data_IF_682702500866
#
_entry.id   IF_682702500866
#
_cell.length_a   1.000
_cell.length_b   1.000
_cell.length_c   1.000
_cell.angle_alpha   90.00
_cell.angle_beta   90.00
_cell.angle_gamma   90.00
#
_symmetry.space_group_name_H-M   'P 1'
#
loop_
_entity.id
_entity.type
_entity.pdbx_description
1 polymer ?
#
# COMPACT_ATOMS: atom_id res chain seq x y z
N UNK A 1 6.01 -1.23 -27.05
CA UNK A 1 5.43 -2.48 -26.96
C UNK A 1 5.52 -3.61 -26.69
N UNK A 2 5.18 -4.11 -25.95
CA UNK A 2 5.48 -5.40 -25.33
C UNK A 2 4.76 -6.51 -26.01
N UNK A 3 5.71 -7.40 -26.45
CA UNK A 3 5.50 -8.98 -27.58
C UNK A 3 4.29 -9.28 -26.39
N UNK A 4 3.69 -9.81 -27.34
CA UNK A 4 2.19 -10.37 -26.86
C UNK A 4 2.36 -11.64 -26.02
N UNK A 5 2.37 -11.97 -24.86
CA UNK A 5 2.71 -13.44 -25.04
C UNK A 5 1.26 -14.68 -25.47
N UNK A 6 1.79 -15.69 -25.78
CA UNK A 6 1.02 -17.00 -26.42
C UNK A 6 -0.71 -17.09 -25.26
N UNK A 7 -0.66 -16.43 -24.10
CA UNK A 7 -2.16 -16.56 -23.57
C UNK A 7 -2.19 -15.05 -23.42
N UNK A 8 -2.04 -14.40 -23.66
CA UNK A 8 -2.29 -12.22 -23.06
C UNK A 8 -3.87 -12.63 -23.36
N UNK A 9 -4.65 -11.39 -22.82
CA UNK A 9 -6.11 -11.38 -22.50
C UNK A 9 -6.71 -12.69 -22.06
N UNK A 10 -6.10 -13.92 -21.54
CA UNK A 10 -7.22 -15.14 -21.43
C UNK A 10 -6.91 -15.46 -20.28
N UNK A 11 -8.33 -15.55 -19.64
CA UNK A 11 -8.23 -16.08 -18.32
C UNK A 11 -7.90 -17.92 -18.07
N UNK A 12 -7.10 -17.72 -17.24
CA UNK A 12 -6.50 -18.92 -16.59
C UNK A 12 -7.23 -19.31 -15.56
N UNK A 13 -7.02 -20.47 -15.52
CA UNK A 13 -7.66 -21.24 -14.41
C UNK A 13 -6.07 -21.45 -13.71
N UNK A 14 -5.79 -21.57 -11.96
CA UNK A 14 -4.88 -21.76 -11.61
C UNK A 14 -3.81 -23.50 -11.77
N UNK A 15 -5.36 -24.45 -12.03
CA UNK A 15 -4.57 -26.01 -12.50
C UNK A 15 -4.55 -25.60 -14.05
N UNK A 16 -4.68 -24.93 -14.80
CA UNK A 16 -4.07 -24.95 -16.11
C UNK A 16 -2.76 -24.42 -16.30
N UNK A 17 -2.41 -23.20 -15.46
CA UNK A 17 -1.24 -22.93 -15.16
C UNK A 17 -0.35 -23.83 -14.50
N UNK A 18 -0.72 -24.53 -13.91
CA UNK A 18 -0.08 -25.68 -13.02
C UNK A 18 0.76 -26.34 -13.86
N UNK A 19 -0.42 -27.17 -15.02
CA UNK A 19 -0.36 -28.09 -16.11
C UNK A 19 0.52 -27.86 -17.17
N UNK A 20 0.39 -26.49 -17.51
CA UNK A 20 1.18 -25.81 -18.41
C UNK A 20 2.53 -25.66 -17.64
N UNK A 21 2.91 -25.10 -17.01
CA UNK A 21 4.06 -24.89 -16.27
C UNK A 21 4.92 -26.16 -16.06
N UNK A 22 4.22 -27.43 -15.21
CA UNK A 22 4.85 -29.03 -15.10
C UNK A 22 5.36 -29.63 -16.66
N UNK A 23 4.33 -28.81 -17.65
CA UNK A 23 4.67 -29.65 -19.29
C UNK A 23 5.67 -28.23 -19.61
N UNK A 24 6.46 -27.23 -18.81
CA UNK A 24 7.94 -26.78 -19.04
C UNK A 24 7.32 -25.03 -19.58
N UNK A 25 6.01 -24.40 -19.76
CA UNK A 25 5.85 -23.44 -20.10
C UNK A 25 6.65 -22.48 -18.94
N UNK A 26 6.56 -21.20 -19.85
CA UNK A 26 7.52 -19.90 -18.15
C UNK A 26 6.57 -19.35 -19.02
N UNK A 27 6.08 -19.20 -20.43
CA UNK A 27 5.27 -17.60 -20.81
C UNK A 27 3.83 -17.68 -20.04
N UNK A 28 3.70 -16.34 -19.63
CA UNK A 28 2.08 -16.17 -18.78
C UNK A 28 2.64 -14.42 -19.14
N UNK A 29 2.98 -14.23 -19.70
CA UNK A 29 2.49 -12.71 -20.00
C UNK A 29 1.31 -12.62 -20.50
N UNK A 30 0.71 -11.37 -19.86
CA UNK A 30 -0.18 -10.69 -20.30
C UNK A 30 -2.07 -11.30 -19.86
N UNK A 31 -1.88 -12.49 -19.07
CA UNK A 31 -2.84 -13.44 -18.55
C UNK A 31 -3.70 -12.58 -17.59
N UNK A 32 -4.68 -13.59 -17.29
CA UNK A 32 -5.96 -12.84 -16.36
C UNK A 32 -5.92 -14.11 -15.18
N UNK A 33 -5.34 -13.60 -14.69
CA UNK A 33 -5.79 -14.49 -13.29
C UNK A 33 -5.71 -13.89 -12.04
N UNK A 34 -6.88 -12.79 -12.06
CA UNK A 34 -7.38 -12.59 -10.68
C UNK A 34 -7.77 -13.83 -9.57
N UNK A 35 -7.46 -13.84 -8.38
CA UNK A 35 -8.19 -14.35 -7.58
C UNK A 35 -7.79 -15.82 -7.62
N UNK A 36 -6.56 -15.99 -8.24
CA UNK A 36 -6.22 -17.38 -8.45
C UNK A 36 -5.55 -17.71 -6.95
N UNK A 37 -5.26 -18.94 -6.90
CA UNK A 37 -4.18 -19.53 -5.55
C UNK A 37 -3.39 -20.39 -6.16
N UNK A 38 -1.98 -19.86 -5.73
CA UNK A 38 -0.63 -20.91 -6.25
C UNK A 38 -0.29 -20.48 -4.73
N UNK A 39 -0.82 -20.94 -3.49
CA UNK A 39 0.09 -20.92 -2.76
C UNK A 39 0.79 -21.99 -2.37
N UNK A 40 1.72 -22.09 -2.27
CA UNK A 40 2.75 -23.08 -2.00
C UNK A 40 3.40 -23.80 -2.79
N UNK A 41 3.08 -23.35 -4.19
CA UNK A 41 3.76 -23.69 -5.67
C UNK A 41 4.72 -22.91 -5.57
N UNK A 42 5.73 -23.73 -6.82
CA UNK A 42 7.05 -23.43 -7.26
C UNK A 42 6.99 -23.10 -8.37
N UNK A 43 6.80 -21.95 -8.78
CA UNK A 43 6.58 -21.04 -10.34
C UNK A 43 7.91 -20.27 -10.84
N UNK A 44 9.02 -21.01 -10.02
CA UNK A 44 10.49 -20.07 -10.30
C UNK A 44 10.85 -20.06 -12.04
N UNK A 45 11.34 -18.53 -12.32
CA UNK A 45 11.55 -18.69 -13.82
C UNK A 45 10.25 -18.39 -14.45
N UNK A 46 9.30 -18.38 -14.02
CA UNK A 46 7.99 -17.84 -14.95
C UNK A 46 7.72 -16.35 -15.19
N UNK A 47 7.53 -16.42 -16.33
CA UNK A 47 7.17 -14.53 -16.76
C UNK A 47 6.04 -14.66 -16.50
N UNK A 48 5.16 -13.73 -15.74
CA UNK A 48 3.90 -13.22 -15.88
C UNK A 48 4.08 -11.64 -16.23
N UNK A 49 4.91 -10.98 -17.15
CA UNK A 49 4.97 -9.85 -17.17
C UNK A 49 3.21 -9.17 -18.01
N UNK A 50 2.66 -8.53 -17.59
CA UNK A 50 1.41 -7.49 -18.13
C UNK A 50 0.57 -8.27 -17.70
N UNK A 51 0.39 -9.19 -16.72
CA UNK A 51 -0.43 -10.12 -16.40
C UNK A 51 -1.23 -9.51 -14.80
N UNK A 52 -2.79 -9.50 -14.91
CA UNK A 52 -3.87 -9.43 -14.00
C UNK A 52 -3.41 -10.32 -13.52
N UNK A 53 -3.13 -9.85 -11.94
CA UNK A 53 -3.32 -10.53 -10.70
C UNK A 53 -3.89 -9.66 -9.44
N UNK A 54 -4.81 -9.36 -9.79
CA UNK A 54 -5.52 -8.96 -8.50
C UNK A 54 -6.01 -9.64 -7.74
N UNK A 55 -5.91 -9.92 -6.21
CA UNK A 55 -6.34 -11.19 -5.48
C UNK A 55 -5.95 -12.43 -5.71
N UNK A 56 -4.70 -12.47 -6.67
CA UNK A 56 -3.83 -13.94 -6.44
C UNK A 56 -2.76 -13.92 -5.13
N UNK A 57 -3.16 -15.30 -4.86
CA UNK A 57 -2.39 -15.65 -3.89
C UNK A 57 -1.08 -16.34 -3.67
N UNK A 58 -0.23 -15.79 -4.08
CA UNK A 58 1.36 -16.51 -4.27
C UNK A 58 1.74 -17.03 -2.41
N UNK A 59 1.21 -16.97 -1.23
CA UNK A 59 1.37 -17.02 -0.29
C UNK A 59 2.59 -18.36 0.21
N UNK A 60 3.78 -18.31 0.35
CA UNK A 60 4.66 -19.51 0.60
C UNK A 60 4.88 -19.83 -0.78
N UNK A 61 4.74 -19.18 -1.78
CA UNK A 61 5.01 -19.68 -3.04
C UNK A 61 6.55 -19.47 -3.31
N UNK A 62 7.37 -20.41 -4.12
CA UNK A 62 8.46 -20.41 -4.46
C UNK A 62 8.74 -19.16 -5.75
N UNK A 63 8.91 -18.06 -6.01
CA UNK A 63 9.06 -17.55 -7.26
C UNK A 63 9.82 -16.80 -7.65
N UNK A 64 11.13 -17.55 -7.46
CA UNK A 64 13.22 -17.26 -7.85
C UNK A 64 12.47 -16.83 -9.24
N UNK A 65 13.33 -15.27 -9.66
CA UNK A 65 13.70 -15.01 -10.88
C UNK A 65 12.32 -14.86 -11.91
N UNK A 66 11.34 -14.43 -10.88
CA UNK A 66 10.15 -15.09 -11.73
C UNK A 66 9.44 -12.97 -12.34
N UNK A 67 9.05 -12.97 -13.37
CA UNK A 67 8.84 -11.70 -13.75
C UNK A 67 7.29 -11.46 -13.24
N UNK A 68 6.78 -10.06 -13.34
CA UNK A 68 6.03 -9.44 -12.62
C UNK A 68 5.82 -7.96 -13.56
N UNK A 69 7.27 -7.49 -14.39
CA UNK A 69 7.09 -6.76 -15.13
C UNK A 69 5.78 -5.89 -15.78
N UNK A 70 5.55 -5.00 -15.52
CA UNK A 70 3.77 -4.50 -15.71
C UNK A 70 2.69 -4.89 -15.15
N UNK A 71 2.92 -5.87 -14.23
CA UNK A 71 2.09 -6.96 -13.76
C UNK A 71 1.13 -5.81 -12.54
N UNK A 72 -0.06 -6.09 -12.80
CA UNK A 72 -1.53 -5.27 -12.29
C UNK A 72 -2.07 -6.28 -11.01
N UNK A 73 -1.25 -5.92 -9.99
CA UNK A 73 -1.39 -6.55 -8.06
C UNK A 73 -2.55 -5.53 -8.04
N UNK A 74 -3.29 -6.11 -6.21
CA UNK A 74 -3.89 -5.63 -5.63
C UNK A 74 -5.60 -5.79 -5.24
N UNK A 75 -6.06 -4.92 -5.09
CA UNK A 75 -7.66 -5.18 -4.81
C UNK A 75 -8.36 -5.57 -5.99
N UNK A 76 -9.28 -6.33 -6.05
CA UNK A 76 -10.39 -6.64 -7.19
C UNK A 76 -11.35 -5.86 -7.11
N UNK A 77 -11.77 -5.42 -8.41
CA UNK A 77 -12.55 -4.22 -8.33
C UNK A 77 -14.60 -4.42 -7.76
N UNK A 78 -14.19 -5.90 -7.50
CA UNK A 78 -15.51 -6.75 -7.15
C UNK A 78 -15.69 -6.18 -5.30
N UNK A 79 -15.08 -5.92 -5.15
CA UNK A 79 -14.96 -5.35 -3.65
C UNK A 79 -15.66 -3.88 -3.43
N UNK A 80 -15.37 -2.89 -4.75
CA UNK A 80 -15.96 -1.86 -4.54
C UNK A 80 -17.64 -1.78 -4.61
N UNK A 81 -17.72 -2.96 -5.26
CA UNK A 81 -19.43 -3.28 -5.53
C UNK A 81 -20.20 -4.23 -4.30
N UNK A 82 -18.82 -4.86 -3.62
CA UNK A 82 -19.81 -5.35 -2.04
C UNK A 82 -19.58 -3.73 -1.62
N UNK A 83 -18.79 -3.05 -1.65
CA UNK A 83 -19.31 -2.27 -0.67
C UNK A 83 -20.25 -1.23 -0.21
N UNK A 84 -20.30 -0.53 -1.95
CA UNK A 84 -22.30 0.17 -2.47
C UNK A 84 -23.46 -1.09 -2.18
N UNK A 85 -22.74 -2.40 -2.61
CA UNK A 85 -24.09 -3.06 -1.87
C UNK A 85 -24.55 -3.58 -0.49
N UNK A 86 -23.11 -3.37 0.12
CA UNK A 86 -23.34 -3.33 1.55
C UNK A 86 -24.04 -1.94 2.02
N UNK A 87 -23.86 -1.20 1.46
CA UNK A 87 -24.07 0.30 1.55
C UNK A 87 -25.59 0.39 1.32
N UNK A 88 -25.94 -0.25 0.50
CA UNK A 88 -27.12 -0.57 -0.21
C UNK A 88 -28.32 -1.37 0.72
N UNK A 89 -27.78 -2.01 1.13
CA UNK A 89 -28.46 -2.79 2.10
C UNK A 89 -28.51 -2.56 3.30
N UNK A 90 -27.58 -1.40 4.04
CA UNK A 90 -27.66 -0.56 5.39
C UNK A 90 -28.75 0.17 4.90
N UNK A 91 -28.77 0.86 4.02
CA UNK A 91 -29.80 2.08 3.40
C UNK A 91 -31.31 1.29 3.31
N UNK A 92 -31.40 0.34 2.86
CA UNK A 92 -32.71 -0.28 2.75
C UNK A 92 -33.03 -0.94 3.98
N UNK A 93 -31.95 -1.40 4.78
CA UNK A 93 -33.06 -1.79 6.43
C UNK A 93 -33.12 -0.45 7.26
N UNK A 94 -32.88 0.37 7.22
CA UNK A 94 -33.11 1.63 7.65
C UNK A 94 -34.06 2.02 7.44
N UNK A 95 -34.55 2.11 5.93
CA UNK A 95 -35.92 2.36 5.32
C UNK A 95 -37.08 1.39 6.09
N UNK A 96 -36.57 0.33 6.41
CA UNK A 96 -37.63 -1.13 6.83
C UNK A 96 -38.13 -0.52 8.24
N UNK A 97 -37.66 0.04 9.02
CA UNK A 97 -37.54 0.34 10.57
C UNK A 97 -38.25 1.29 10.38
N UNK A 98 -38.01 2.37 9.35
CA UNK A 98 -38.73 3.47 9.62
C UNK A 98 -40.29 3.56 9.42
N UNK A 99 -40.35 2.72 7.82
CA UNK A 99 -41.91 2.18 8.01
C UNK A 99 -42.47 1.46 8.63
N UNK A 100 -41.77 0.61 9.43
CA UNK A 100 -42.34 -0.10 10.62
C UNK A 100 -43.05 1.24 11.79
N UNK A 101 -42.10 1.71 12.16
CA UNK A 101 -42.39 2.32 12.96
C UNK A 101 -43.46 3.56 12.76
N UNK A 102 -43.83 3.52 11.35
CA UNK A 102 -44.67 4.95 11.08
C UNK A 102 -46.23 3.59 10.84
N UNK A 103 -45.93 2.77 10.43
CA UNK A 103 -47.32 1.96 10.57
C UNK A 103 -47.58 1.02 12.01
N UNK A 104 -46.77 1.32 12.83
CA UNK A 104 -46.73 1.06 14.63
C UNK A 104 -47.21 2.82 15.00
N UNK A 105 -47.18 3.80 14.79
CA UNK A 105 -47.91 4.93 14.71
C UNK A 105 -49.36 4.78 14.53
N UNK A 106 -49.20 4.50 13.15
CA UNK A 106 -50.90 4.74 12.55
C UNK A 106 -51.43 3.98 13.36
N UNK A 107 -51.38 2.49 13.58
CA UNK A 107 -51.91 1.63 14.81
C UNK A 107 -51.87 1.95 15.73
N UNK A 108 -51.13 2.44 16.56
CA UNK A 108 -51.43 3.24 17.58
C UNK A 108 -52.51 4.64 18.04
N UNK A 109 -52.01 4.73 17.13
CA UNK A 109 -53.06 6.36 16.97
C UNK A 109 -54.80 6.14 15.98
N UNK A 110 -54.60 4.55 15.59
CA UNK A 110 -56.19 4.50 15.12
C UNK A 110 -57.33 4.74 16.05
N UNK A 111 -58.24 5.64 16.12
CA UNK A 111 -59.06 6.23 16.33
C UNK A 111 -60.06 4.95 17.00
N UNK A 112 -59.86 4.91 18.59
CA UNK A 112 -60.68 4.04 19.11
C UNK A 112 -61.88 4.72 18.77
N UNK A 113 -63.24 4.61 18.04
CA UNK A 113 -64.17 5.74 17.80
C UNK A 113 -65.16 5.50 19.19
N UNK A 114 -64.94 6.81 19.81
CA UNK A 114 -65.74 8.28 20.77
C UNK A 114 -64.13 8.37 21.59
N UNK A 115 -64.19 9.69 20.99
CA UNK A 115 -64.02 10.87 21.52
C UNK A 115 -63.34 12.44 21.17
N UNK A 116 -64.18 13.37 21.27
CA UNK A 116 -63.86 14.33 20.87
C UNK A 116 -62.82 14.97 20.92
N UNK A 117 -61.89 15.75 19.99
CA UNK A 117 -61.17 16.91 20.08
C UNK A 117 -60.02 16.28 20.21
N UNK A 118 -58.73 15.86 19.15
CA UNK A 118 -57.67 16.34 19.21
C UNK A 118 -57.40 15.49 17.90
N UNK A 119 -57.37 15.84 16.78
CA UNK A 119 -56.71 15.34 15.67
C UNK A 119 -55.32 15.45 16.03
N UNK A 120 -54.70 14.33 16.19
CA UNK A 120 -53.18 14.47 16.42
C UNK A 120 -53.24 14.30 14.71
N UNK A 121 -52.50 15.41 13.96
CA UNK A 121 -52.70 15.53 12.49
C UNK A 121 -51.56 14.45 12.05
N UNK A 122 -52.10 13.03 11.49
CA UNK A 122 -51.39 12.26 11.46
C UNK A 122 -50.92 12.40 10.07
N UNK A 123 -51.14 13.01 9.46
CA UNK A 123 -50.38 14.06 7.84
C UNK A 123 -49.35 14.33 8.65
N UNK A 124 -49.29 15.51 9.65
CA UNK A 124 -47.85 16.54 9.88
C UNK A 124 -46.80 15.20 10.52
N UNK A 125 -47.47 13.97 11.25
CA UNK A 125 -46.14 13.26 11.58
C UNK A 125 -45.73 11.90 10.72
N UNK A 126 -46.83 11.65 9.45
CA UNK A 126 -46.05 11.30 8.74
C UNK A 126 -45.18 11.65 7.82
N UNK A 127 -45.69 12.95 7.33
CA UNK A 127 -44.55 14.08 6.80
C UNK A 127 -42.66 14.46 7.62
N UNK A 128 -42.89 14.11 8.82
CA UNK A 128 -41.55 14.45 9.64
C UNK A 128 -40.66 12.94 9.54
N UNK A 129 -41.71 11.91 9.39
CA UNK A 129 -41.53 10.52 9.21
C UNK A 129 -40.57 10.64 7.97
N UNK A 130 -40.92 10.96 6.86
CA UNK A 130 -40.80 11.34 5.61
C UNK A 130 -39.60 12.06 5.51
N UNK A 131 -39.62 13.12 6.06
CA UNK A 131 -38.31 14.25 5.97
C UNK A 131 -36.92 13.62 6.18
N UNK A 132 -37.16 13.30 7.75
CA UNK A 132 -36.52 12.44 8.48
C UNK A 132 -35.38 11.62 7.26
N UNK A 133 -36.48 10.48 6.79
CA UNK A 133 -36.55 9.36 6.20
C UNK A 133 -35.85 9.92 4.95
N UNK A 134 -35.91 10.73 4.12
CA UNK A 134 -35.31 11.57 2.78
C UNK A 134 -33.95 12.16 3.95
N UNK A 135 -33.86 12.48 4.66
CA UNK A 135 -32.40 13.17 5.17
C UNK A 135 -31.45 12.18 5.58
N UNK A 136 -32.01 10.69 6.10
CA UNK A 136 -30.40 9.47 6.51
C UNK A 136 -30.55 9.11 4.93
N UNK A 137 -31.66 9.14 3.71
CA UNK A 137 -31.22 8.51 2.20
C UNK A 137 -30.16 9.13 1.64
N UNK A 138 -30.08 10.43 2.19
CA UNK A 138 -29.06 11.77 0.96
C UNK A 138 -28.40 11.80 1.98
N UNK A 139 -28.17 11.31 3.13
CA UNK A 139 -26.70 11.34 4.02
C UNK A 139 -26.02 10.48 3.75
N UNK A 140 -26.83 9.27 3.50
CA UNK A 140 -26.05 7.54 3.20
C UNK A 140 -25.26 7.93 1.93
N UNK A 141 -26.34 8.22 0.75
CA UNK A 141 -26.11 8.26 -0.91
C UNK A 141 -24.65 9.20 -0.66
N UNK A 142 -24.42 10.10 0.34
CA UNK A 142 -22.94 10.93 -0.35
C UNK A 142 -21.92 10.23 0.46
N UNK A 143 -21.94 9.21 1.45
CA UNK A 143 -21.12 8.88 1.97
C UNK A 143 -20.72 7.47 1.06
N UNK A 144 -21.62 7.01 0.42
CA UNK A 144 -21.41 5.97 -0.56
C UNK A 144 -20.86 6.07 -1.80
N UNK A 145 -20.73 7.84 -2.35
CA UNK A 145 -20.49 8.29 -3.31
C UNK A 145 -19.22 8.86 -4.08
N UNK A 146 -18.53 9.18 -3.70
CA UNK A 146 -16.60 9.77 -3.23
C UNK A 146 -16.20 9.07 -2.72
N UNK A 147 -15.31 8.67 -3.18
CA UNK A 147 -13.80 7.71 -2.79
C UNK A 147 -13.00 9.56 -2.64
N UNK A 148 -12.13 9.29 -0.96
CA UNK A 148 -11.43 10.29 -0.36
C UNK A 148 -11.03 11.36 -0.98
N UNK A 149 -11.91 12.64 -0.59
CA UNK A 149 -11.56 13.85 -0.30
C UNK A 149 -13.00 14.61 0.08
N UNK A 150 -13.32 14.85 1.38
CA UNK A 150 -13.93 15.99 1.43
C UNK A 150 -13.87 16.89 3.04
N UNK A 151 -12.89 17.45 3.08
CA UNK A 151 -12.89 18.28 4.42
C UNK A 151 -14.25 19.11 4.70
N UNK A 152 -13.75 19.50 5.67
CA UNK A 152 -14.97 20.36 6.25
C UNK A 152 -15.99 21.32 6.17
N UNK A 153 -15.53 21.91 4.71
CA UNK A 153 -16.40 22.65 3.76
C UNK A 153 -17.32 22.13 3.11
N UNK A 154 -17.93 20.65 2.88
CA UNK A 154 -19.22 19.87 2.54
C UNK A 154 -19.98 20.15 3.88
N UNK A 155 -19.44 19.89 5.43
CA UNK A 155 -20.59 20.22 6.60
C UNK A 155 -21.48 21.32 6.39
N UNK A 156 -20.70 22.86 5.75
CA UNK A 156 -21.54 24.00 5.90
C UNK A 156 -22.15 24.08 4.96
N UNK A 157 -22.73 23.47 3.69
CA UNK A 157 -23.24 23.33 2.24
C UNK A 157 -24.64 22.50 2.89
N UNK A 158 -24.56 21.45 3.72
CA UNK A 158 -25.55 20.66 4.54
C UNK A 158 -26.49 21.77 5.52
N UNK A 159 -25.73 22.21 6.08
CA UNK A 159 -26.20 23.01 7.56
C UNK A 159 -27.18 24.17 7.49
N UNK A 160 -26.85 24.84 6.22
CA UNK A 160 -27.22 25.91 6.18
C UNK A 160 -28.86 25.95 5.19
N UNK A 161 -29.04 25.33 4.58
CA UNK A 161 -30.29 25.27 3.80
C UNK A 161 -31.35 24.24 4.80
N UNK A 162 -30.54 23.29 5.51
CA UNK A 162 -31.37 23.12 6.71
C UNK A 162 -31.51 23.86 7.76
N UNK A 163 -30.73 24.37 8.22
CA UNK A 163 -31.78 25.69 9.59
C UNK A 163 -32.43 26.24 9.33
N UNK A 164 -32.87 26.87 7.59
CA UNK A 164 -33.66 27.21 7.13
C UNK A 164 -35.30 26.88 7.12
N UNK A 165 -35.21 25.14 6.66
CA UNK A 165 -36.42 24.11 6.73
C UNK A 165 -36.64 24.36 8.17
N UNK A 166 -35.56 23.94 9.20
CA UNK A 166 -36.00 24.09 10.69
C UNK A 166 -36.23 25.23 11.39
N UNK A 167 -35.99 26.40 10.71
CA UNK A 167 -36.67 27.63 11.25
C UNK A 167 -37.81 27.54 10.85
N UNK A 168 -38.15 27.46 9.62
CA UNK A 168 -39.87 27.55 8.95
C UNK A 168 -40.82 26.63 9.95
N UNK A 169 -40.18 25.08 9.97
CA UNK A 169 -40.68 23.81 11.27
C UNK A 169 -41.21 24.49 12.36
N UNK A 170 -40.41 25.05 13.10
CA UNK A 170 -40.36 25.61 14.61
C UNK A 170 -41.41 27.35 14.46
N UNK A 171 -41.45 27.78 13.30
CA UNK A 171 -42.37 28.93 13.13
C UNK A 171 -43.74 28.48 12.94
N UNK A 172 -44.23 27.60 11.91
CA UNK A 172 -45.20 26.57 11.52
C UNK A 172 -45.46 26.30 12.93
N UNK A 173 -44.91 25.73 13.55
CA UNK A 173 -45.79 24.52 15.27
C UNK A 173 -45.67 25.30 16.31
N UNK A 174 -45.10 26.98 16.27
CA UNK A 174 -44.95 27.75 17.57
C UNK A 174 -46.58 28.18 17.39
N UNK A 175 -46.59 28.20 16.11
CA UNK A 175 -48.43 28.97 16.10
C UNK A 175 -49.31 27.71 16.14
N UNK A 176 -49.33 26.78 16.40
CA UNK A 176 -50.45 25.53 16.64
C UNK A 176 -50.55 24.98 17.27
N UNK A 177 -49.62 25.21 18.58
CA UNK A 177 -50.14 24.64 19.62
C UNK A 177 -48.86 24.26 20.99
N UNK A 178 -48.82 24.63 22.30
CA UNK A 178 -48.32 24.53 23.52
C UNK A 178 -46.93 24.45 23.76
N UNK A 179 -46.41 25.33 24.66
CA UNK A 179 -44.57 25.14 24.73
C UNK A 179 -44.19 24.29 24.91
N UNK A 180 -44.78 22.94 25.27
CA UNK A 180 -43.79 21.69 25.98
C UNK A 180 -43.65 20.99 24.79
N UNK A 181 -44.26 21.27 23.49
CA UNK A 181 -44.51 20.59 22.41
C UNK A 181 -42.97 20.74 21.68
N UNK A 182 -42.15 21.71 21.58
CA UNK A 182 -41.44 22.43 21.41
C UNK A 182 -39.76 21.66 21.57
N UNK A 183 -39.88 21.54 23.07
CA UNK A 183 -38.61 21.13 23.83
C UNK A 183 -38.64 19.46 23.75
N UNK A 184 -39.18 18.76 23.36
CA UNK A 184 -39.46 17.49 23.48
C UNK A 184 -38.88 16.73 21.90
N UNK A 185 -39.19 18.07 20.84
CA UNK A 185 -38.73 17.90 19.44
C UNK A 185 -37.10 18.42 19.20
N UNK A 186 -36.70 19.27 19.72
CA UNK A 186 -35.31 19.89 19.79
C UNK A 186 -34.54 18.87 20.41
N UNK A 187 -34.64 18.03 21.86
CA UNK A 187 -34.17 17.24 22.62
C UNK A 187 -33.77 15.71 21.55
N UNK A 188 -35.25 15.45 21.16
CA UNK A 188 -35.15 14.20 20.17
C UNK A 188 -34.61 14.33 18.81
N UNK A 189 -34.12 15.47 18.30
CA UNK A 189 -33.74 16.00 16.99
C UNK A 189 -31.76 15.81 17.48
N UNK A 190 -31.58 16.26 18.47
CA UNK A 190 -30.35 16.49 18.42
C UNK A 190 -29.83 15.30 19.47
N UNK A 191 -30.55 14.84 19.57
CA UNK A 191 -29.78 13.07 20.07
C UNK A 191 -30.02 12.39 18.82
N UNK A 192 -30.71 12.10 17.85
CA UNK A 192 -30.86 11.30 16.78
C UNK A 192 -29.80 11.90 15.56
N UNK A 193 -29.60 13.24 15.39
CA UNK A 193 -28.76 13.87 14.44
C UNK A 193 -27.39 13.52 15.60
N UNK A 194 -27.21 13.31 16.55
CA UNK A 194 -25.68 13.44 17.65
C UNK A 194 -25.47 11.75 17.13
N UNK A 195 -26.79 10.69 17.27
CA UNK A 195 -25.90 9.90 17.13
C UNK A 195 -25.92 9.29 15.35
N UNK A 196 -26.82 9.69 14.71
CA UNK A 196 -26.63 9.95 13.15
C UNK A 196 -24.74 9.94 12.43
N UNK A 197 -24.37 11.64 13.05
CA UNK A 197 -23.35 12.00 13.02
C UNK A 197 -21.99 11.11 13.77
N UNK A 198 -22.14 10.48 15.14
CA UNK A 198 -21.56 9.48 15.54
C UNK A 198 -21.28 7.82 14.89
N UNK A 199 -22.79 7.56 14.03
CA UNK A 199 -22.49 6.55 13.48
C UNK A 199 -22.11 6.85 12.12
N UNK A 200 -22.15 8.02 11.61
CA UNK A 200 -21.00 8.22 10.55
C UNK A 200 -19.82 8.77 10.58
N UNK A 201 -19.47 9.06 11.40
CA UNK A 201 -18.12 8.88 11.96
C UNK A 201 -17.45 7.75 12.59
N UNK A 202 -18.19 7.01 13.35
CA UNK A 202 -17.39 5.30 13.65
C UNK A 202 -17.19 4.61 12.13
N UNK A 203 -18.42 4.95 11.07
CA UNK A 203 -18.02 3.92 10.07
C UNK A 203 -16.29 4.13 9.56
N UNK A 204 -16.58 5.44 9.18
CA UNK A 204 -15.00 5.72 8.96
C UNK A 204 -13.77 6.07 9.89
N UNK A 205 -14.09 5.78 10.99
CA UNK A 205 -13.12 5.37 12.22
C UNK A 205 -12.88 4.25 12.41
N UNK A 206 -13.93 3.33 12.22
CA UNK A 206 -14.49 1.62 12.37
C UNK A 206 -13.33 0.78 11.25
N UNK A 207 -13.63 1.83 9.78
CA UNK A 207 -12.51 0.62 8.70
C UNK A 207 -11.08 1.08 9.06
N UNK A 208 -10.68 2.89 9.66
CA UNK A 208 -9.18 2.30 10.11
C UNK A 208 -8.79 2.38 11.17
N UNK A 209 -9.87 2.23 12.12
CA UNK A 209 -9.36 1.77 13.69
C UNK A 209 -9.66 0.07 13.26
N UNK A 210 -9.96 -0.65 12.51
CA UNK A 210 -10.22 -1.98 12.92
C UNK A 210 -8.91 -2.51 11.57
N UNK A 211 -8.53 -1.56 10.54
CA UNK A 211 -6.91 -1.60 10.12
C UNK A 211 -5.98 -1.19 10.49
N UNK A 212 -5.54 -0.65 11.75
CA UNK A 212 -4.85 -0.57 12.55
C UNK A 212 -5.02 -1.18 13.83
N UNK A 213 -6.09 -1.83 13.80
CA UNK A 213 -5.82 -2.81 15.19
C UNK A 213 -5.47 -4.14 14.81
N UNK A 214 -5.65 -4.47 13.01
CA UNK A 214 -5.91 -5.69 12.58
C UNK A 214 -3.85 -5.63 12.06
N UNK A 215 -3.27 -4.31 11.88
CA UNK A 215 -1.95 -4.09 11.80
C UNK A 215 -1.03 -4.37 13.19
N UNK A 216 -2.15 -4.07 14.12
CA UNK A 216 -1.23 -4.35 15.79
C UNK A 216 -1.18 -5.24 15.97
N UNK A 217 -1.84 -6.50 15.62
CA UNK A 217 -1.44 -8.16 16.00
C UNK A 217 -2.63 -8.31 16.77
N UNK A 218 -3.69 -7.79 17.17
CA UNK A 218 -4.75 -7.84 18.63
C UNK A 218 -5.38 -9.08 18.13
N UNK A 219 -5.45 -10.01 18.70
CA UNK A 219 -5.75 -11.36 18.98
C UNK A 219 -7.21 -11.64 18.69
N UNK A 220 -8.15 -10.88 19.15
CA UNK A 220 -9.50 -10.50 19.13
C UNK A 220 -10.10 -10.57 17.77
N UNK A 221 -9.51 -9.85 17.11
CA UNK A 221 -9.62 -9.78 15.67
C UNK A 221 -9.29 -10.59 14.27
N UNK A 222 -8.63 -11.98 14.89
CA UNK A 222 -8.36 -12.95 13.70
C UNK A 222 -9.27 -13.78 12.81
N UNK A 223 -10.86 -13.87 13.11
CA UNK A 223 -11.57 -14.19 11.87
C UNK A 223 -11.84 -12.60 11.21
N UNK A 224 -11.72 -11.39 11.81
CA UNK A 224 -11.24 -10.31 10.26
C UNK A 224 -9.92 -9.98 9.82
N UNK A 225 -9.24 -10.37 10.43
CA UNK A 225 -7.48 -10.49 9.75
C UNK A 225 -7.73 -11.56 8.44
N UNK A 226 -8.55 -13.02 8.59
CA UNK A 226 -8.68 -14.25 7.58
C UNK A 226 -9.53 -13.53 6.62
N UNK A 227 -10.52 -13.20 7.33
CA UNK A 227 -11.21 -12.09 5.94
C UNK A 227 -10.90 -10.26 5.40
N UNK A 228 -9.98 -9.77 6.01
CA UNK A 228 -8.85 -9.00 5.42
C UNK A 228 -7.64 -9.24 4.37
N UNK A 229 -7.09 -10.99 4.47
CA UNK A 229 -6.29 -11.33 3.76
C UNK A 229 -7.09 -11.62 2.71
N UNK A 230 -8.49 -11.57 2.43
CA UNK A 230 -8.58 -11.82 1.25
C UNK A 230 -8.38 -10.50 0.28
N UNK A 231 -8.21 -9.33 0.75
CA UNK A 231 -8.15 -7.58 0.48
C UNK A 231 -7.07 -7.33 -0.76
N UNK A 232 -6.29 -8.29 -1.40
CA UNK A 232 -5.77 -7.94 -2.66
C UNK A 232 -4.28 -9.00 -2.53
N UNK A 233 -3.70 -8.77 -4.04
CA UNK A 233 -2.64 -10.24 -4.56
C UNK A 233 -1.75 -10.21 -2.91
N UNK A 234 -1.53 -11.27 -2.68
CA UNK A 234 -0.69 -11.44 -1.40
C UNK A 234 0.85 -12.23 -1.83
N UNK A 235 1.48 -11.82 -1.47
CA UNK A 235 3.68 -12.43 -1.53
C UNK A 235 3.96 -13.09 -0.20
N UNK A 236 2.79 -13.00 0.75
CA UNK A 236 3.13 -13.28 2.18
C UNK A 236 3.83 -14.92 2.21
N UNK A 237 4.63 -14.52 2.97
CA UNK A 237 6.42 -15.96 3.11
C UNK A 237 6.45 -16.54 1.70
N UNK A 238 6.23 -15.85 0.48
CA UNK A 238 7.07 -15.83 -0.65
C UNK A 238 8.60 -15.99 -0.75
N UNK A 239 9.01 -16.45 -1.59
CA UNK A 239 10.69 -16.69 -1.61
C UNK A 239 10.47 -15.45 -3.40
N UNK A 240 10.79 -14.48 -3.14
CA UNK A 240 10.66 -13.81 -3.73
C UNK A 240 12.61 -13.33 -4.36
N UNK A 241 13.25 -14.02 -4.40
CA UNK A 241 14.88 -14.04 -4.55
C UNK A 241 15.19 -13.84 -5.80
N UNK A 242 15.37 -12.84 -6.37
CA UNK A 242 15.80 -11.97 -8.29
C UNK A 242 14.43 -11.56 -8.76
N UNK A 243 13.06 -11.54 -8.32
CA UNK A 243 12.11 -11.39 -9.19
C UNK A 243 11.70 -9.90 -9.32
N UNK A 244 10.82 -9.50 -10.23
CA UNK A 244 11.19 -8.61 -10.56
C UNK A 244 9.35 -7.57 -10.69
N UNK A 245 9.83 -6.61 -10.08
CA UNK A 245 8.23 -5.92 -10.47
C UNK A 245 8.60 -4.58 -11.14
N UNK A 246 9.67 -4.38 -12.08
CA UNK A 246 9.56 -3.47 -12.58
C UNK A 246 8.16 -3.28 -13.42
N UNK A 247 7.89 -1.79 -13.18
CA UNK A 247 7.35 -1.24 -13.80
C UNK A 247 5.72 -1.98 -13.49
N UNK A 248 5.79 -2.28 -11.83
CA UNK A 248 4.14 -3.22 -12.10
C UNK A 248 3.49 -2.49 -11.15
N UNK A 249 2.32 -2.34 -10.90
CA UNK A 249 1.41 -1.61 -9.77
C UNK A 249 0.98 -2.54 -9.03
N UNK A 250 1.09 -2.09 -7.61
CA UNK A 250 1.68 -3.07 -6.36
C UNK A 250 -0.28 -2.08 -5.17
N UNK A 251 -1.48 -1.76 -5.84
CA UNK A 251 -2.11 -1.29 -5.18
C UNK A 251 -2.53 -2.22 -3.98
N UNK A 252 -2.50 -2.14 -2.19
CA UNK A 252 -2.34 -3.08 -1.32
C UNK A 252 -1.71 -3.93 -1.59
N UNK A 253 -0.97 -4.52 -2.20
CA UNK A 253 -0.24 -5.84 -2.23
C UNK A 253 0.25 -6.08 -1.40
N UNK A 254 0.26 -7.37 -0.88
CA UNK A 254 1.21 -8.23 0.68
C UNK A 254 2.57 -8.82 0.46
N UNK A 255 3.57 -7.96 1.15
CA UNK A 255 4.82 -8.81 1.24
C UNK A 255 5.05 -9.30 2.90
N UNK A 256 3.63 -9.07 3.73
CA UNK A 256 4.44 -9.63 5.32
C UNK A 256 3.98 -11.06 5.01
N UNK A 257 5.09 -11.26 6.19
CA UNK A 257 5.36 -12.55 6.83
C UNK A 257 4.21 -13.69 6.35
N UNK A 258 4.35 -14.66 6.40
CA UNK A 258 2.96 -15.79 6.27
C UNK A 258 3.83 -16.34 8.32
N UNK A 259 2.55 -16.92 8.74
CA UNK A 259 2.64 -17.72 10.07
C UNK A 259 3.70 -18.54 10.20
N UNK A 260 4.25 -19.16 9.23
CA UNK A 260 5.22 -20.46 8.69
C UNK A 260 6.91 -19.87 8.40
N UNK A 261 6.81 -18.79 7.58
CA UNK A 261 8.18 -18.17 6.83
C UNK A 261 8.04 -16.66 6.59
N UNK A 262 9.33 -15.93 6.82
CA UNK A 262 9.76 -14.84 6.44
C UNK A 262 9.46 -15.18 4.59
N UNK A 263 8.96 -13.64 4.45
CA UNK A 263 8.91 -12.85 3.18
C UNK A 263 10.15 -12.90 2.80
N UNK A 264 10.87 -13.12 1.52
CA UNK A 264 12.02 -13.31 0.86
C UNK A 264 12.06 -12.45 0.20
N UNK A 265 12.77 -11.11 -0.32
CA UNK A 265 12.59 -9.81 -1.10
C UNK A 265 14.25 -9.53 -1.60
N UNK A 266 15.34 -10.94 -1.69
CA UNK A 266 16.49 -10.87 -1.82
C UNK A 266 16.56 -10.45 -3.00
N UNK A 267 17.08 -9.24 -3.71
CA UNK A 267 17.50 -8.35 -5.34
C UNK A 267 16.67 -8.20 -5.85
N UNK A 268 15.18 -8.14 -5.69
CA UNK A 268 14.02 -7.66 -6.13
C UNK A 268 14.29 -6.67 -7.30
N UNK A 269 13.66 -6.27 -8.18
CA UNK A 269 13.45 -5.39 -8.94
C UNK A 269 12.27 -4.24 -8.78
N UNK A 270 12.41 -3.40 -8.04
CA UNK A 270 11.30 -2.39 -7.57
C UNK A 270 11.39 -1.41 -8.65
N UNK A 271 12.01 -1.37 -9.64
CA UNK A 271 11.74 0.06 -10.94
C UNK A 271 10.88 0.16 -11.27
N UNK A 272 10.48 1.95 -10.97
CA UNK A 272 9.52 2.06 -11.22
C UNK A 272 7.86 1.46 -11.04
N UNK A 273 8.32 0.98 -9.98
CA UNK A 273 6.84 0.32 -9.30
C UNK A 273 5.77 1.96 -8.73
N UNK A 274 4.68 1.47 -9.16
CA UNK A 274 2.92 2.47 -8.57
C UNK A 274 2.77 2.01 -7.29
N UNK A 275 2.30 2.47 -6.96
CA UNK A 275 1.84 2.42 -5.28
C UNK A 275 2.42 1.69 -4.33
N UNK A 276 3.56 1.92 -4.52
CA UNK A 276 4.58 0.58 -3.25
C UNK A 276 4.26 1.59 -1.90
N UNK A 277 3.87 2.87 -1.72
CA UNK A 277 3.67 2.97 -0.59
C UNK A 277 2.43 2.79 -0.01
N UNK A 278 1.36 1.98 -1.08
CA UNK A 278 -0.22 1.84 -0.56
C UNK A 278 0.12 -0.14 0.23
N UNK A 279 1.71 -0.63 -0.24
CA UNK A 279 1.69 -2.12 -0.09
C UNK A 279 2.29 -2.13 1.38
N UNK A 280 1.26 -3.38 2.10
CA UNK A 280 1.63 -4.09 3.01
C UNK A 280 3.44 -4.50 3.11
N UNK A 281 4.36 -3.38 3.49
CA UNK A 281 5.89 -4.27 3.00
C UNK A 281 6.27 -5.10 4.77
N UNK A 282 5.65 -5.46 5.09
CA UNK A 282 6.16 -6.47 6.43
C UNK A 282 7.11 -5.89 7.21
N UNK A 283 7.92 -6.71 7.28
CA UNK A 283 9.04 -6.39 8.30
C UNK A 283 10.24 -6.18 7.57
N UNK A 284 10.33 -5.86 6.69
CA UNK A 284 10.98 -5.66 5.43
C UNK A 284 11.92 -4.62 5.36
N UNK A 285 13.23 -4.09 4.85
CA UNK A 285 14.15 -2.81 4.71
C UNK A 285 13.17 -2.03 3.85
N UNK A 286 12.27 -2.50 3.31
CA UNK A 286 11.47 -1.34 2.32
C UNK A 286 10.48 -0.34 3.20
N UNK A 287 10.41 -0.79 4.53
CA UNK A 287 9.92 0.16 5.30
C UNK A 287 10.54 1.71 5.63
N UNK A 288 11.70 1.58 5.18
CA UNK A 288 12.59 3.39 5.34
C UNK A 288 12.16 3.48 3.37
N UNK A 289 11.07 4.85 4.18
CA UNK A 289 10.94 5.92 2.26
C UNK A 289 12.20 5.87 1.96
N UNK A 290 13.24 6.40 1.82
CA UNK A 290 14.74 6.62 1.78
C UNK A 290 14.94 5.28 0.84
N UNK A 291 15.10 4.00 1.45
CA UNK A 291 15.15 2.96 0.49
C UNK A 291 13.89 2.38 -0.42
N UNK A 292 12.75 2.90 -0.49
CA UNK A 292 12.05 3.51 -1.71
C UNK A 292 12.05 3.94 -2.56
N UNK A 293 12.24 5.48 -2.43
CA UNK A 293 12.68 5.94 -2.88
C UNK A 293 13.96 5.96 -3.81
N UNK A 294 14.97 5.10 -3.46
CA UNK A 294 15.90 5.01 -4.05
C UNK A 294 15.63 3.92 -4.98
N UNK A 295 15.19 2.46 -4.87
CA UNK A 295 14.49 1.86 -5.52
C UNK A 295 13.83 2.06 -6.69
N UNK A 296 12.74 2.54 -6.14
CA UNK A 296 11.74 2.79 -7.61
C UNK A 296 12.62 3.76 -8.46
N UNK A 297 13.44 4.95 -8.16
CA UNK A 297 13.65 6.08 -8.93
C UNK A 297 15.29 5.56 -9.32
N UNK A 298 15.56 4.88 -9.35
CA UNK A 298 17.51 4.39 -9.76
C UNK A 298 17.82 4.82 -10.55
N UNK A 299 17.33 5.99 -11.84
CA UNK A 299 17.96 6.30 -12.86
C UNK A 299 17.56 7.76 -12.97
N UNK A 300 16.95 8.74 -11.61
CA UNK A 300 16.91 10.12 -11.65
C UNK A 300 17.62 11.09 -10.68
N UNK A 301 18.53 10.03 -10.07
CA UNK A 301 19.48 10.80 -9.45
C UNK A 301 20.82 11.54 -10.08
N UNK A 302 20.87 11.65 -10.98
CA UNK A 302 21.59 13.14 -11.84
C UNK A 302 21.21 13.74 -12.73
N UNK A 303 20.25 14.61 -12.56
CA UNK A 303 20.08 15.72 -13.65
C UNK A 303 19.39 16.99 -12.85
N UNK A 304 19.05 17.42 -11.90
CA UNK A 304 19.15 18.57 -11.06
C UNK A 304 19.48 18.82 -9.88
N UNK A 305 20.59 19.89 -9.75
CA UNK A 305 20.73 20.22 -8.21
C UNK A 305 21.00 19.70 -6.94
N UNK A 306 20.38 18.66 -6.80
CA UNK A 306 20.09 18.12 -5.31
C UNK A 306 21.04 17.02 -4.64
N UNK A 307 21.21 17.58 -3.53
CA UNK A 307 21.97 16.70 -2.66
C UNK A 307 22.12 15.13 -2.73
N UNK A 308 23.21 14.32 -2.79
CA UNK A 308 23.34 13.18 -3.44
C UNK A 308 22.30 12.81 -1.96
N UNK A 309 21.51 11.45 -2.15
CA UNK A 309 20.57 10.78 -1.26
C UNK A 309 21.82 10.52 0.07
N UNK A 310 21.01 10.65 1.06
CA UNK A 310 21.46 10.16 2.08
C UNK A 310 21.28 8.69 2.87
N UNK A 311 21.94 7.96 2.62
CA UNK A 311 21.03 6.41 3.24
C UNK A 311 22.30 5.74 4.49
N UNK A 312 22.99 6.90 5.17
CA UNK A 312 23.65 6.30 6.12
C UNK A 312 23.05 5.56 7.40
N UNK A 313 23.19 4.64 7.93
CA UNK A 313 22.60 3.17 8.77
C UNK A 313 21.60 2.58 7.53
N UNK A 314 21.33 2.55 6.78
CA UNK A 314 20.14 2.19 6.35
C UNK A 314 20.14 0.40 6.08
N UNK A 315 18.89 -0.01 6.47
CA UNK A 315 19.03 -1.35 6.05
C UNK A 315 18.95 -1.52 4.83
N UNK A 316 19.98 -2.11 3.55
CA UNK A 316 19.86 -2.10 2.42
C UNK A 316 20.35 -3.77 2.04
N UNK A 317 19.63 -4.73 2.68
CA UNK A 317 20.13 -5.86 2.92
C UNK A 317 19.36 -6.67 1.61
N UNK A 318 20.39 -7.28 0.87
CA UNK A 318 19.52 -7.64 -0.66
C UNK A 318 18.94 -6.81 -1.47
N UNK A 319 19.38 -5.41 -1.45
CA UNK A 319 18.59 -5.05 -2.20
C UNK A 319 19.24 -4.93 -3.81
N UNK A 320 18.60 -4.78 -4.77
CA UNK A 320 18.89 -4.79 -5.81
C UNK A 320 19.00 -3.54 -6.60
N UNK A 321 20.28 -3.07 -6.93
CA UNK A 321 21.08 -1.49 -6.82
C UNK A 321 21.54 -1.64 -8.37
N UNK A 322 21.85 -3.28 -8.89
CA UNK A 322 22.60 -3.25 -10.44
C UNK A 322 22.23 -1.92 -11.49
N UNK A 323 23.10 -1.85 -12.02
CA UNK A 323 23.08 -0.59 -13.37
C UNK A 323 22.66 0.91 -12.75
N UNK A 324 22.66 1.26 -11.12
CA UNK A 324 22.09 2.31 -10.76
C UNK A 324 23.06 2.88 -10.27
N UNK A 325 23.04 4.30 -10.89
CA UNK A 325 23.43 5.65 -10.70
C UNK A 325 23.51 5.93 -9.53
N UNK A 326 24.80 5.98 -8.68
CA UNK A 326 24.61 6.20 -7.00
C UNK A 326 26.41 7.43 -6.92
N UNK A 327 26.32 8.24 -7.88
CA UNK A 327 27.70 8.94 -7.85
C UNK A 327 27.23 9.89 -6.22
N UNK A 328 28.60 9.76 -5.75
CA UNK A 328 28.67 10.55 -4.36
C UNK A 328 27.97 10.41 -3.00
N UNK A 329 26.86 8.76 -3.27
CA UNK A 329 25.88 8.13 -2.31
C UNK A 329 26.48 8.38 -0.95
N UNK A 330 26.10 8.63 0.14
CA UNK A 330 26.31 8.53 1.42
C UNK A 330 25.67 6.92 2.12
N UNK A 331 26.40 5.89 1.85
CA UNK A 331 25.84 4.91 2.52
C UNK A 331 26.58 4.33 3.44
N UNK A 332 27.10 5.50 4.38
CA UNK A 332 28.22 5.28 5.67
C UNK A 332 27.39 4.60 7.01
N UNK A 333 28.29 2.93 7.28
CA UNK A 333 27.48 2.67 8.68
C UNK A 333 26.13 1.40 7.88
N UNK A 334 25.73 1.73 6.29
CA UNK A 334 24.67 0.80 5.69
C UNK A 334 24.70 -0.60 5.74
N UNK A 335 23.68 -1.45 5.97
CA UNK A 335 24.25 -3.00 5.96
C UNK A 335 24.08 -3.38 4.36
N UNK A 336 24.73 -3.45 3.67
CA UNK A 336 24.34 -3.96 2.12
C UNK A 336 24.51 -5.34 2.10
N UNK A 337 24.38 -6.79 2.99
CA UNK A 337 24.98 -7.96 2.81
C UNK A 337 23.67 -8.54 2.28
N UNK A 338 23.91 -9.50 0.79
CA UNK A 338 23.50 -9.74 0.40
C UNK A 338 23.24 -9.19 -0.84
N UNK A 339 23.38 -7.71 -1.45
CA UNK A 339 23.02 -6.68 -2.50
C UNK A 339 23.68 -6.81 -3.75
N UNK A 340 23.12 -6.64 -4.47
CA UNK A 340 23.46 -5.84 -5.73
C UNK A 340 23.53 -5.13 -6.09
N UNK A 341 25.70 -4.36 -6.54
CA UNK A 341 26.02 -3.27 -7.04
C UNK A 341 25.90 -3.81 -8.59
N UNK A 342 25.81 -4.77 -9.56
CA UNK A 342 26.31 -5.47 -10.24
C UNK A 342 26.43 -4.21 -11.61
N UNK A 343 27.52 -3.69 -11.86
CA UNK A 343 27.32 -2.16 -13.04
C UNK A 343 27.24 -1.23 -12.19
N UNK A 344 26.68 -0.69 -11.13
CA UNK A 344 26.10 0.21 -10.66
C UNK A 344 27.59 1.28 -10.62
N UNK A 345 26.78 2.48 -10.71
CA UNK A 345 27.82 4.01 -10.68
C UNK A 345 28.30 4.63 -8.92
N UNK A 346 28.91 3.68 -8.80
CA UNK A 346 29.61 4.47 -7.62
C UNK A 346 30.63 5.14 -6.93
N UNK A 347 30.96 6.00 -7.74
CA UNK A 347 32.09 6.82 -7.42
C UNK A 347 31.71 7.96 -7.02
N UNK A 348 32.82 7.84 -5.84
CA UNK A 348 33.21 9.07 -5.13
C UNK A 348 31.66 8.99 -3.70
N UNK A 349 30.94 7.63 -4.01
CA UNK A 349 30.53 7.12 -2.56
C UNK A 349 30.89 7.27 -1.40
N UNK A 350 30.42 6.96 0.01
CA UNK A 350 30.95 6.98 1.34
C UNK A 350 30.28 5.60 1.44
N UNK A 351 31.22 4.44 1.03
CA UNK A 351 31.09 3.28 1.57
C UNK A 351 31.47 3.16 3.31
N UNK A 352 31.86 3.94 3.73
CA UNK A 352 32.55 3.71 5.60
C UNK A 352 32.16 3.19 6.02
N UNK A 353 32.56 1.76 6.88
CA UNK A 353 31.97 1.07 7.57
C UNK A 353 30.30 -0.04 7.46
N UNK A 354 30.46 -0.06 6.27
CA UNK A 354 29.41 -0.35 5.68
C UNK A 354 29.45 -1.88 5.72
N UNK A 355 28.51 -2.99 6.02
CA UNK A 355 28.25 -4.89 6.01
C UNK A 355 28.11 -4.79 4.40
N UNK A 356 29.25 -5.50 3.90
CA UNK A 356 28.85 -5.89 2.43
C UNK A 356 29.61 -7.25 2.73
N UNK A 357 29.03 -8.55 3.39
CA UNK A 357 29.08 -9.66 3.54
C UNK A 357 27.84 -10.24 2.46
N UNK A 358 28.27 -11.14 0.76
CA UNK A 358 27.68 -11.68 0.14
C UNK A 358 27.38 -10.87 -0.89
N UNK A 359 28.14 -9.41 -0.72
CA UNK A 359 27.47 -8.37 -1.71
C UNK A 359 28.17 -8.36 -3.47
N UNK A 360 26.83 -8.54 -3.95
CA UNK A 360 28.22 -8.32 -5.70
C UNK A 360 28.17 -7.04 -6.10
N UNK A 361 29.20 -6.81 -6.37
CA UNK A 361 30.26 -5.43 -6.72
C UNK A 361 30.78 -5.79 -8.41
N UNK A 362 30.30 -6.74 -8.78
CA UNK A 362 30.62 -7.13 -10.17
C UNK A 362 30.13 -6.22 -11.44
N UNK A 363 31.58 -5.86 -12.09
CA UNK A 363 31.86 -4.56 -12.52
C UNK A 363 31.18 -3.19 -12.40
N UNK A 364 31.05 -3.04 -10.82
CA UNK A 364 31.14 -1.56 -10.41
C UNK A 364 31.91 -0.52 -10.71
N UNK A 365 31.38 0.41 -10.61
CA UNK A 365 32.67 1.82 -10.81
C UNK A 365 32.96 2.34 -8.98
N UNK A 366 34.39 2.36 -8.62
CA UNK A 366 34.08 2.52 -7.35
C UNK A 366 35.61 3.67 -7.39
N UNK A 367 35.78 4.48 -8.47
CA UNK A 367 36.74 5.70 -8.62
C UNK A 367 36.14 6.75 -7.70
N UNK A 368 37.28 6.80 -6.61
CA UNK A 368 37.07 7.82 -5.51
C UNK A 368 36.35 7.36 -4.33
N UNK A 369 35.77 6.12 -4.54
CA UNK A 369 34.84 5.63 -3.66
C UNK A 369 35.86 5.93 -1.89
N UNK A 370 35.09 5.97 -0.46
CA UNK A 370 35.71 5.42 0.83
C UNK A 370 35.21 4.07 1.47
N UNK A 371 36.54 3.38 1.19
CA UNK A 371 36.03 1.92 1.89
C UNK A 371 36.32 1.65 3.07
N UNK A 372 36.64 2.98 4.09
CA UNK A 372 36.88 2.79 5.57
C UNK A 372 36.46 2.33 5.88
N UNK A 373 36.99 1.08 6.84
CA UNK A 373 36.66 -0.22 7.58
C UNK A 373 35.27 -0.94 7.33
N UNK A 374 35.06 -0.71 5.35
CA UNK A 374 33.96 -1.84 5.23
C UNK A 374 34.57 -3.59 5.48
N UNK A 375 33.46 -4.12 5.76
CA UNK A 375 33.48 -5.41 6.05
C UNK A 375 33.11 -5.80 4.98
N UNK A 376 33.95 -7.05 4.47
CA UNK A 376 34.04 -7.99 3.16
C UNK A 376 34.35 -9.27 3.89
N UNK A 377 33.60 -10.53 2.91
CA UNK A 377 34.38 -12.05 2.93
C UNK A 377 34.48 -12.48 1.93
N UNK A 378 35.06 -13.87 2.00
CA UNK A 378 35.13 -14.56 0.86
C UNK A 378 33.64 -14.46 -0.20
N UNK A 379 32.75 -14.59 0.30
CA UNK A 379 31.26 -14.80 -0.08
C UNK A 379 30.62 -13.22 -0.86
N UNK A 380 31.82 -11.91 -0.76
CA UNK A 380 31.88 -10.70 -1.38
C UNK A 380 32.63 -10.84 -2.75
N UNK A 381 31.61 -10.80 -4.07
CA UNK A 381 32.27 -10.75 -5.34
C UNK A 381 32.51 -9.42 -5.62
N UNK A 382 33.65 -9.33 -5.83
CA UNK A 382 34.48 -8.00 -6.08
C UNK A 382 35.31 -8.10 -7.77
N UNK A 383 34.67 -9.14 -8.74
CA UNK A 383 35.03 -9.05 -10.10
C UNK A 383 34.52 -8.27 -10.91
N UNK A 384 35.71 -7.94 -12.40
CA UNK A 384 35.84 -6.81 -12.86
C UNK A 384 35.47 -5.48 -12.57
N UNK A 385 35.73 -5.35 -11.44
CA UNK A 385 35.43 -4.00 -10.81
C UNK A 385 36.23 -2.29 -11.46
N UNK A 386 35.66 -1.58 -11.89
CA UNK A 386 36.07 -0.41 -12.45
C UNK A 386 36.67 0.41 -11.32
N UNK A 387 37.62 0.67 -10.94
CA UNK A 387 38.20 2.17 -10.28
C UNK A 387 39.61 2.00 -10.88
N UNK A 388 39.81 3.81 -10.77
CA UNK A 388 40.92 4.52 -10.45
C UNK A 388 41.77 4.11 -9.31
N UNK A 389 41.29 5.06 -8.19
CA UNK A 389 41.72 4.89 -6.60
C UNK A 389 40.41 4.93 -5.79
N UNK A 390 40.50 4.30 -4.37
CA UNK A 390 39.62 4.20 -3.58
C UNK A 390 40.43 5.61 -2.40
N UNK A 391 39.56 5.66 -1.87
CA UNK A 391 40.34 6.38 0.38
C UNK A 391 39.88 5.35 1.44
N UNK A 392 40.49 5.11 1.97
CA UNK A 392 40.69 4.07 3.31
C UNK A 392 40.49 4.75 4.57
N UNK A 393 40.91 6.23 4.51
CA UNK A 393 39.87 7.22 5.16
C UNK A 393 38.52 8.34 4.88
N UNK A 394 38.26 8.48 5.83
CA UNK A 394 37.03 9.66 5.63
C UNK A 394 38.04 10.91 5.89
N UNK A 395 37.42 11.77 4.87
CA UNK A 395 37.93 13.39 4.78
C UNK A 395 38.14 13.85 5.92
N UNK A 396 39.00 14.01 6.80
CA UNK A 396 38.69 14.91 8.17
C UNK A 396 39.87 16.06 7.96
N UNK A 397 40.62 15.72 7.22
CA UNK A 397 41.40 17.28 7.03
C UNK A 397 41.79 18.15 5.92
N UNK A 398 42.24 19.32 5.70
CA UNK A 398 42.24 20.33 5.13
C UNK A 398 43.58 20.07 4.23
N UNK A 399 44.52 19.14 4.22
CA UNK A 399 45.25 18.64 3.89
C UNK A 399 45.55 17.46 2.26
N UNK A 400 44.44 17.62 2.18
CA UNK A 400 43.77 17.08 0.95
C UNK A 400 43.69 15.45 0.18
N UNK A 401 44.58 14.84 1.30
CA UNK A 401 44.92 13.69 0.84
C UNK A 401 44.63 12.46 1.82
N UNK A 402 43.30 12.15 2.32
CA UNK A 402 43.03 10.81 2.91
C UNK A 402 43.44 9.54 2.54
N UNK A 403 44.15 8.36 3.05
CA UNK A 403 44.38 7.70 2.87
C UNK A 403 44.07 6.82 1.33
N UNK A 404 44.78 7.26 0.56
CA UNK A 404 44.39 7.09 -0.98
C UNK A 404 45.33 5.54 -1.37
N UNK A 405 44.79 4.97 -2.14
CA UNK A 405 44.84 3.47 -2.48
C UNK A 405 44.81 3.58 -4.30
N UNK A 406 45.48 3.57 -5.04
CA UNK A 406 47.13 3.64 -4.79
C UNK A 406 47.89 4.66 -4.26
N UNK A 407 49.02 4.64 -3.44
CA UNK A 407 49.46 5.81 -2.51
C UNK A 407 49.69 6.65 -3.90
N UNK A 408 50.68 6.33 -4.83
CA UNK A 408 51.00 7.49 -5.90
C UNK A 408 49.96 8.18 -6.57
N UNK A 409 49.62 9.91 -6.29
CA UNK A 409 48.41 10.30 -6.80
C UNK A 409 48.20 9.72 -8.42
N UNK A 410 49.69 9.74 -9.24
CA UNK A 410 49.45 9.10 -11.03
C UNK A 410 49.13 8.06 -11.34
N UNK A 411 49.05 6.74 -10.07
CA UNK A 411 48.88 5.59 -10.32
C UNK A 411 47.73 5.26 -10.44
N UNK A 412 47.59 4.82 -11.40
CA UNK A 412 45.52 3.81 -10.91
C UNK A 412 45.67 2.16 -10.90
N UNK A 413 44.64 1.76 -9.99
CA UNK A 413 44.58 0.15 -10.18
C UNK A 413 44.32 -0.36 -11.76
N UNK A 414 44.64 -1.17 -11.96
CA UNK A 414 44.92 -1.82 -13.25
C UNK A 414 43.23 -2.79 -12.97
N UNK A 415 43.51 -3.67 -14.16
CA UNK A 415 42.31 -4.80 -14.23
C UNK A 415 43.01 -5.57 -12.98
N UNK A 416 42.17 -6.15 -12.16
CA UNK A 416 42.08 -7.52 -11.14
C UNK A 416 43.04 -6.71 -10.11
N UNK A 417 43.62 -5.34 -10.06
CA UNK A 417 44.69 -5.29 -8.92
C UNK A 417 43.83 -5.08 -7.96
N UNK A 418 42.40 -4.38 -7.68
CA UNK A 418 41.39 -3.26 -6.73
C UNK A 418 40.92 -4.54 -6.02
N UNK A 419 40.64 -6.57 -6.95
CA UNK A 419 40.38 -7.47 -6.56
C UNK A 419 41.57 -8.06 -5.64
N UNK A 420 42.89 -8.36 -5.93
CA UNK A 420 44.35 -8.77 -5.44
C UNK A 420 44.14 -8.13 -3.76
N UNK A 421 44.14 -6.41 -4.39
CA UNK A 421 44.06 -5.71 -2.93
C UNK A 421 43.62 -6.01 -1.82
N UNK A 422 41.83 -6.72 -1.66
CA UNK A 422 41.19 -6.89 -1.18
C UNK A 422 40.89 -8.25 -0.90
N UNK A 423 41.36 -9.55 -1.56
CA UNK A 423 41.54 -10.95 -1.42
C UNK A 423 42.71 -11.60 -0.52
N UNK A 424 43.14 -10.42 0.54
CA UNK A 424 44.70 -10.96 1.56
C UNK A 424 43.71 -10.90 3.03
#
# INVERSE_FOLDING_TARGET
MTEQGKYCGQRLTAKKVLRLYAAGERDFRGTILNGRNFRGVDLSGADFSGAKIRGTRFVEATLVGTKFCHAEAGRTNQWEAVQLLVGLLVIACGFSQTMAIMVLGLMLTAPSADAGGRDFDVTAFAFAVLLVSAVVIVGAAIITGTGAAMTATTVTIITAPFAAVFAGFIAVFGAIGGNDSAAVFTTAFVVVFAIAVALALTNNFLSKDIERCIRQGDPDFEILRNLAVIDGTAFNGANLTEASFANAILDRTSFANSQQCSTILTRVRWQNVQQLESAHLGSSNLRDPRVRQLLTHLNSSGTGGQSPLDLADADLRGVNLAKAKLHGINLKRANLNGATFAGAGLQRANLSQTLCIGTDFTAAHLTGACLKDWTINSSTVLQDVKCRYVFLEERLDRSGYGDRRPQNPDATFQSGDFEQFFKK
#
